data_IF_159519842523
#
_entry.id   IF_159519842523
#
_cell.length_a   1.000
_cell.length_b   1.000
_cell.length_c   1.000
_cell.angle_alpha   90.00
_cell.angle_beta   90.00
_cell.angle_gamma   90.00
#
_symmetry.space_group_name_H-M   'P 1'
#
loop_
_entity.id
_entity.type
_entity.pdbx_description
1 polymer ?
#
# COMPACT_ATOMS: atom_id res chain seq x y z
N UNK A 1 44.59 -35.77 -26.19
CA UNK A 1 43.43 -34.84 -25.48
C UNK A 1 42.23 -35.51 -25.47
N UNK A 2 41.81 -35.67 -24.55
CA UNK A 2 40.54 -36.62 -23.47
C UNK A 2 39.14 -35.62 -24.03
N UNK A 3 38.78 -35.49 -24.96
CA UNK A 3 37.53 -34.97 -25.82
C UNK A 3 36.45 -34.76 -24.07
N UNK A 4 36.53 -34.01 -23.63
CA UNK A 4 35.36 -34.35 -22.40
C UNK A 4 34.20 -34.58 -23.42
N UNK A 5 33.32 -35.35 -23.08
CA UNK A 5 31.81 -35.02 -23.32
C UNK A 5 31.15 -33.99 -22.90
N UNK A 6 30.39 -33.59 -23.70
CA UNK A 6 29.42 -31.91 -23.31
C UNK A 6 28.28 -32.59 -22.70
N UNK A 7 27.87 -31.46 -21.39
CA UNK A 7 27.13 -31.95 -20.54
C UNK A 7 25.51 -32.73 -20.76
N UNK A 8 25.07 -33.33 -20.58
CA UNK A 8 23.58 -33.76 -20.88
C UNK A 8 22.36 -33.10 -21.06
N UNK A 9 21.83 -32.82 -22.27
CA UNK A 9 20.86 -32.03 -22.09
C UNK A 9 21.05 -30.78 -22.73
N UNK A 10 22.37 -30.08 -23.14
CA UNK A 10 22.40 -28.83 -24.02
C UNK A 10 22.15 -29.06 -25.41
N UNK A 11 21.73 -28.46 -25.77
CA UNK A 11 21.36 -29.00 -27.62
C UNK A 11 21.97 -27.81 -27.99
N UNK A 12 22.60 -28.38 -29.28
CA UNK A 12 23.95 -27.26 -29.91
C UNK A 12 22.91 -27.50 -31.53
N UNK A 13 23.28 -25.75 -32.56
CA UNK A 13 23.13 -26.03 -33.58
C UNK A 13 23.72 -26.58 -34.55
N UNK A 14 23.77 -26.61 -36.01
CA UNK A 14 24.86 -27.04 -37.00
C UNK A 14 25.73 -26.82 -36.86
N UNK A 15 25.99 -25.14 -36.44
CA UNK A 15 27.23 -24.47 -36.41
C UNK A 15 27.74 -24.41 -34.91
N UNK A 16 27.44 -25.72 -34.01
CA UNK A 16 27.81 -26.66 -32.68
C UNK A 16 27.28 -25.15 -31.82
N UNK A 17 26.68 -24.27 -32.10
CA UNK A 17 26.17 -22.73 -30.90
C UNK A 17 25.48 -23.23 -29.95
N UNK A 18 25.05 -23.21 -28.48
CA UNK A 18 24.10 -23.32 -27.95
C UNK A 18 22.57 -22.84 -27.77
N UNK A 19 21.83 -24.23 -28.06
CA UNK A 19 20.41 -23.53 -28.16
C UNK A 19 19.42 -23.07 -27.18
N UNK A 20 18.74 -22.02 -27.13
CA UNK A 20 18.60 -21.43 -25.83
C UNK A 20 17.23 -22.42 -25.42
N UNK A 21 17.11 -22.63 -24.28
CA UNK A 21 16.35 -23.71 -23.12
C UNK A 21 15.79 -22.99 -22.05
N UNK A 22 14.54 -23.11 -21.86
CA UNK A 22 13.57 -23.17 -20.88
C UNK A 22 14.26 -23.81 -19.51
N UNK A 23 14.98 -22.81 -18.83
CA UNK A 23 15.24 -23.73 -17.46
C UNK A 23 13.96 -24.36 -16.47
N UNK A 24 13.81 -26.05 -16.29
CA UNK A 24 13.26 -25.97 -15.23
C UNK A 24 13.19 -25.84 -13.94
N UNK A 25 12.17 -24.88 -13.14
CA UNK A 25 12.22 -24.67 -11.78
C UNK A 25 12.15 -26.43 -11.06
N UNK A 26 13.51 -26.77 -10.39
CA UNK A 26 13.10 -27.82 -9.29
C UNK A 26 12.10 -27.27 -8.44
N UNK A 27 11.96 -26.17 -7.76
CA UNK A 27 10.79 -26.41 -7.06
C UNK A 27 9.38 -26.49 -7.50
N UNK A 28 9.47 -26.69 -8.59
CA UNK A 28 7.67 -27.27 -9.42
C UNK A 28 8.04 -28.64 -9.47
N UNK A 29 9.27 -29.33 -10.19
CA UNK A 29 9.07 -30.69 -9.89
C UNK A 29 8.81 -31.10 -9.17
N UNK A 30 8.97 -31.15 -7.61
CA UNK A 30 8.87 -31.92 -6.26
C UNK A 30 7.66 -31.40 -5.76
N UNK A 31 6.65 -32.03 -5.67
CA UNK A 31 5.40 -32.00 -4.97
C UNK A 31 5.54 -31.97 -3.71
N UNK A 32 6.48 -32.66 -2.89
CA UNK A 32 6.37 -32.40 -1.62
C UNK A 32 6.70 -31.43 -1.23
N UNK A 33 8.12 -30.37 -2.06
CA UNK A 33 8.07 -28.83 -1.78
C UNK A 33 6.81 -28.02 -2.09
N UNK A 34 6.38 -28.22 -3.09
CA UNK A 34 5.20 -27.35 -3.04
C UNK A 34 3.94 -27.86 -1.82
N UNK A 35 3.92 -29.02 -1.78
CA UNK A 35 3.19 -28.88 -0.29
C UNK A 35 3.31 -28.46 1.31
N UNK A 36 5.15 -28.20 1.30
CA UNK A 36 5.58 -28.01 2.30
C UNK A 36 5.42 -26.05 2.28
N UNK A 37 5.29 -25.64 1.12
CA UNK A 37 5.28 -24.37 0.94
C UNK A 37 3.64 -23.54 0.79
N UNK A 38 3.08 -24.94 0.69
CA UNK A 38 1.58 -24.29 0.77
C UNK A 38 1.05 -23.97 2.49
N UNK A 39 1.49 -25.23 2.81
CA UNK A 39 1.51 -25.34 4.16
C UNK A 39 2.19 -24.12 5.21
N UNK A 40 3.60 -23.99 4.66
CA UNK A 40 4.20 -22.78 5.79
C UNK A 40 3.46 -21.41 5.25
N UNK A 41 2.81 -21.33 4.04
CA UNK A 41 2.10 -20.18 3.57
C UNK A 41 0.78 -19.72 4.93
N UNK A 42 0.10 -21.23 4.81
CA UNK A 42 -1.06 -21.33 5.27
C UNK A 42 -1.00 -21.45 7.09
N UNK A 43 0.24 -21.76 7.40
CA UNK A 43 0.50 -21.03 8.85
C UNK A 43 0.44 -20.35 9.31
N UNK A 44 1.40 -19.42 8.37
CA UNK A 44 1.52 -18.12 8.57
C UNK A 44 0.51 -16.68 8.11
N UNK A 45 -0.83 -17.01 7.54
CA UNK A 45 -1.58 -16.73 7.82
C UNK A 45 -2.77 -16.98 8.58
N UNK A 46 -2.77 -18.02 9.10
CA UNK A 46 -3.19 -18.43 10.47
C UNK A 46 -2.80 -18.05 11.76
N UNK A 47 -1.16 -17.17 11.04
CA UNK A 47 -0.35 -16.50 12.43
C UNK A 47 0.18 -18.02 13.48
N UNK A 48 0.39 -18.92 13.23
CA UNK A 48 1.26 -20.39 13.46
C UNK A 48 2.08 -20.55 13.51
N UNK A 49 3.25 -19.93 13.95
CA UNK A 49 5.05 -20.19 14.11
C UNK A 49 4.90 -21.85 13.77
N UNK A 50 5.03 -22.37 12.78
CA UNK A 50 5.62 -24.03 13.07
C UNK A 50 7.67 -23.85 13.34
N UNK A 51 7.72 -22.83 13.15
CA UNK A 51 9.64 -22.55 13.77
C UNK A 51 9.86 -22.25 14.79
N UNK A 52 8.82 -21.62 15.63
CA UNK A 52 8.89 -20.68 16.84
C UNK A 52 9.68 -19.48 17.00
N UNK A 53 10.32 -19.56 15.52
CA UNK A 53 10.94 -17.81 14.78
C UNK A 53 9.83 -16.85 14.33
N UNK A 54 9.74 -15.85 14.71
CA UNK A 54 9.67 -15.10 13.82
C UNK A 54 10.43 -14.63 12.63
N UNK A 55 10.03 -14.17 11.58
CA UNK A 55 10.72 -13.80 10.48
C UNK A 55 11.19 -12.08 10.75
N UNK A 56 12.50 -11.57 10.62
CA UNK A 56 13.21 -10.54 10.82
C UNK A 56 12.43 -9.27 10.16
N UNK A 57 11.80 -9.61 9.41
CA UNK A 57 10.33 -8.62 8.99
C UNK A 57 9.09 -8.55 9.90
N UNK A 58 8.71 -9.74 10.82
CA UNK A 58 7.90 -9.63 11.91
C UNK A 58 8.52 -8.95 12.66
N UNK A 59 9.67 -9.49 13.70
CA UNK A 59 10.25 -9.02 14.69
C UNK A 59 10.42 -6.95 14.20
N UNK A 60 10.69 -6.61 13.03
CA UNK A 60 10.68 -5.51 12.67
C UNK A 60 9.50 -4.36 13.05
N UNK A 61 7.71 -5.19 12.46
CA UNK A 61 6.97 -4.57 12.94
C UNK A 61 6.61 -4.76 14.17
N UNK A 62 6.59 -5.70 14.71
CA UNK A 62 6.63 -5.63 16.26
C UNK A 62 7.24 -4.49 16.83
N UNK A 63 8.50 -4.60 16.33
CA UNK A 63 9.43 -3.47 17.34
C UNK A 63 8.81 -2.12 17.05
N UNK A 64 8.36 -1.89 15.92
CA UNK A 64 7.96 -0.68 15.63
C UNK A 64 6.95 -0.23 16.19
N UNK A 65 5.92 -1.50 16.05
CA UNK A 65 4.84 -1.18 16.84
C UNK A 65 4.85 -1.10 18.62
N UNK A 66 5.81 -1.58 19.26
CA UNK A 66 6.29 -1.18 20.73
C UNK A 66 6.73 0.04 20.22
N UNK A 67 7.83 -0.04 19.88
CA UNK A 67 7.91 2.24 19.76
C UNK A 67 7.17 3.08 19.62
N UNK A 68 6.11 2.74 18.82
CA UNK A 68 4.82 3.57 18.98
C UNK A 68 4.28 4.00 19.74
N UNK A 69 3.91 2.34 20.98
CA UNK A 69 3.17 2.69 21.73
C UNK A 69 4.05 3.07 23.00
N UNK A 70 5.01 3.35 23.17
CA UNK A 70 5.77 3.51 24.03
C UNK A 70 6.15 5.22 24.07
N UNK A 71 5.91 5.62 22.39
CA UNK A 71 5.91 6.70 22.19
C UNK A 71 4.48 7.62 22.68
N UNK A 72 3.51 6.71 22.47
CA UNK A 72 2.00 7.36 23.13
C UNK A 72 2.11 7.37 24.33
N UNK A 73 2.60 6.54 25.25
CA UNK A 73 2.66 6.06 26.41
C UNK A 73 3.18 7.30 26.94
N UNK A 74 4.28 7.54 26.61
CA UNK A 74 5.23 8.87 27.14
C UNK A 74 4.49 10.06 26.89
N UNK A 75 3.77 10.39 25.44
CA UNK A 75 2.74 11.68 25.39
C UNK A 75 2.20 11.26 26.17
N UNK A 76 1.19 10.82 26.53
CA UNK A 76 0.16 10.71 27.27
C UNK A 76 0.31 11.34 28.90
N UNK A 77 1.89 10.92 29.06
CA UNK A 77 2.24 11.02 30.53
C UNK A 77 3.02 12.13 30.66
N UNK A 78 3.17 13.10 30.05
CA UNK A 78 4.02 14.30 29.35
C UNK A 78 2.89 15.07 30.29
N UNK A 79 3.56 16.14 31.39
CA UNK A 79 2.98 17.04 31.76
C UNK A 79 2.19 18.05 30.91
N UNK A 80 2.19 17.98 29.95
CA UNK A 80 1.42 18.41 28.54
C UNK A 80 0.70 18.37 27.94
N UNK A 81 0.19 17.08 28.27
CA UNK A 81 -0.77 16.11 28.15
C UNK A 81 -2.11 16.26 27.52
N UNK A 82 -2.53 17.40 28.92
CA UNK A 82 -3.52 17.81 28.88
C UNK A 82 -4.10 19.37 28.02
N UNK A 83 -3.12 20.14 27.86
CA UNK A 83 -2.68 21.09 27.51
C UNK A 83 -3.03 21.14 25.17
N UNK A 84 -1.99 19.91 25.17
CA UNK A 84 -2.40 19.12 23.73
C UNK A 84 -3.68 18.23 23.31
N UNK A 85 -4.25 17.89 24.17
CA UNK A 85 -5.65 17.56 24.17
C UNK A 85 -6.88 18.79 23.95
N UNK A 86 -6.30 19.62 24.64
CA UNK A 86 -7.37 20.86 24.55
C UNK A 86 -7.27 21.53 23.44
N UNK A 87 -5.86 21.65 22.97
CA UNK A 87 -5.73 22.45 22.00
C UNK A 87 -6.02 21.33 20.44
N UNK A 88 -5.62 20.44 20.90
CA UNK A 88 -6.54 19.79 19.68
C UNK A 88 -7.71 20.24 19.62
N UNK A 89 -8.89 20.09 20.32
CA UNK A 89 -9.94 19.85 20.81
C UNK A 89 -10.44 21.53 20.15
N UNK A 90 -9.60 22.34 20.33
CA UNK A 90 -9.80 23.39 19.96
C UNK A 90 -9.51 24.18 18.85
N UNK A 91 -8.40 23.28 17.98
CA UNK A 91 -8.64 23.06 16.73
C UNK A 91 -9.58 22.57 15.99
N UNK A 92 -10.21 21.29 16.26
CA UNK A 92 -10.75 20.51 15.52
C UNK A 92 -12.29 21.12 15.64
N UNK A 93 -12.72 22.20 16.64
CA UNK A 93 -13.94 22.77 17.09
C UNK A 93 -13.77 23.86 15.96
N UNK A 94 -12.49 24.73 15.91
CA UNK A 94 -12.37 25.87 14.92
C UNK A 94 -12.41 25.72 13.75
N UNK A 95 -11.94 23.82 13.11
CA UNK A 95 -12.04 23.43 11.86
C UNK A 95 -13.47 22.94 11.40
N UNK A 96 -14.27 23.18 12.25
CA UNK A 96 -15.67 22.32 11.92
C UNK A 96 -16.09 23.41 11.81
N UNK A 97 -16.40 24.59 12.57
CA UNK A 97 -17.04 26.26 12.47
C UNK A 97 -16.15 26.37 11.11
N UNK A 98 -15.14 26.25 10.63
CA UNK A 98 -14.68 27.08 9.47
C UNK A 98 -15.35 26.42 7.95
N UNK A 99 -15.73 24.98 7.91
CA UNK A 99 -16.32 24.12 6.77
C UNK A 99 -17.83 24.34 7.30
N UNK A 100 -18.65 24.68 8.04
CA UNK A 100 -19.82 25.19 8.41
C UNK A 100 -20.04 26.43 7.96
N UNK A 101 -19.44 27.57 7.76
CA UNK A 101 -19.12 28.54 7.41
C UNK A 101 -19.13 28.87 6.12
N UNK A 102 -18.15 28.11 5.41
CA UNK A 102 -17.98 27.71 3.70
C UNK A 102 -18.99 27.16 2.85
N UNK A 103 -19.72 25.89 3.68
CA UNK A 103 -20.84 25.61 2.87
C UNK A 103 -22.32 26.38 3.53
N UNK A 104 -22.33 27.20 4.16
CA UNK A 104 -23.46 28.15 4.49
C UNK A 104 -23.48 29.26 3.64
N UNK A 105 -22.31 29.69 3.48
CA UNK A 105 -21.54 31.10 2.31
C UNK A 105 -21.95 30.32 0.90
N UNK A 106 -21.46 29.21 0.48
CA UNK A 106 -21.76 28.55 -1.03
C UNK A 106 -23.52 27.99 -0.83
N UNK A 107 -24.19 27.80 0.03
CA UNK A 107 -25.43 27.80 -0.14
C UNK A 107 -26.58 29.22 -0.25
N UNK A 108 -26.13 30.29 0.63
CA UNK A 108 -26.46 31.50 0.45
C UNK A 108 -26.53 31.61 -0.76
N UNK A 109 -24.90 31.83 -1.27
CA UNK A 109 -24.37 32.24 -2.37
C UNK A 109 -25.15 31.49 -4.20
N UNK A 110 -25.48 30.08 -3.73
CA UNK A 110 -26.77 29.55 -4.20
C UNK A 110 -27.83 30.01 -4.75
N UNK A 111 -28.27 30.72 -2.99
CA UNK A 111 -30.13 30.94 -3.01
C UNK A 111 -29.80 32.22 -3.57
N UNK A 112 -28.95 33.35 -3.34
CA UNK A 112 -29.08 34.91 -3.66
C UNK A 112 -28.59 35.04 -5.90
N UNK A 113 -28.10 34.11 -6.53
CA UNK A 113 -27.77 33.74 -7.72
C UNK A 113 -28.85 33.09 -8.42
N UNK A 114 -29.72 33.70 -9.41
CA UNK A 114 -30.70 33.26 -9.81
C UNK A 114 -30.29 32.09 -10.48
N UNK A 115 -31.22 30.65 -10.13
CA UNK A 115 -30.64 29.61 -11.27
C UNK A 115 -30.07 28.99 -12.31
N UNK A 116 -30.56 30.18 -13.26
CA UNK A 116 -30.68 29.93 -14.46
C UNK A 116 -28.87 30.85 -14.57
N UNK A 117 -28.66 31.69 -14.01
CA UNK A 117 -27.20 32.17 -14.34
C UNK A 117 -26.05 30.83 -13.82
N UNK A 118 -26.71 29.88 -12.51
CA UNK A 118 -25.50 29.05 -12.41
C UNK A 118 -25.68 27.52 -13.71
N UNK A 119 -27.01 27.52 -14.01
CA UNK A 119 -26.79 26.63 -15.28
C UNK A 119 -26.20 26.87 -16.48
N UNK A 120 -26.15 28.60 -16.56
CA UNK A 120 -25.86 29.28 -18.11
C UNK A 120 -23.85 28.93 -17.62
N UNK A 121 -23.49 28.73 -16.57
CA UNK A 121 -22.01 29.22 -15.88
C UNK A 121 -21.85 27.78 -16.09
N UNK A 122 -21.94 26.90 -15.53
CA UNK A 122 -21.90 25.39 -15.80
C UNK A 122 -21.82 25.01 -17.17
N UNK A 123 -22.88 24.97 -18.30
CA UNK A 123 -22.66 24.66 -19.24
C UNK A 123 -21.87 25.30 -19.86
N UNK A 124 -21.27 26.44 -19.52
CA UNK A 124 -20.03 27.51 -20.57
C UNK A 124 -18.65 27.04 -20.18
N UNK A 125 -18.34 26.31 -18.62
CA UNK A 125 -17.77 25.30 -18.01
C UNK A 125 -17.58 24.42 -19.00
N UNK A 126 -18.50 23.54 -19.15
CA UNK A 126 -18.40 21.82 -19.83
C UNK A 126 -17.96 22.73 -21.56
N UNK A 127 -18.40 23.22 -22.21
CA UNK A 127 -18.23 23.90 -23.27
C UNK A 127 -16.59 24.20 -23.77
N UNK A 128 -16.15 24.57 -22.65
CA UNK A 128 -14.52 25.24 -22.73
C UNK A 128 -14.03 24.10 -22.37
N UNK A 129 -14.08 23.03 -21.62
CA UNK A 129 -13.25 21.99 -20.99
C UNK A 129 -13.31 20.71 -22.59
N UNK A 130 -14.17 20.64 -23.53
CA UNK A 130 -14.80 20.21 -24.28
C UNK A 130 -13.74 20.83 -25.55
N UNK A 131 -13.51 22.08 -25.40
CA UNK A 131 -12.73 22.95 -26.82
C UNK A 131 -10.95 22.52 -26.38
N UNK A 132 -10.94 22.37 -24.98
CA UNK A 132 -9.32 22.09 -24.64
C UNK A 132 -8.91 20.68 -24.95
N UNK A 133 -9.90 19.88 -25.97
CA UNK A 133 -9.41 18.55 -25.95
C UNK A 133 -9.25 18.40 -27.16
#
# INVERSE_FOLDING_TARGET
>A
MMMSSPPPGVQKDADGLILPRKLINPCLESNERQQLHRELKFNTKMGKSVLNQKSELQRAYEKQRERQQRQQQQEDLSPTAGLKAELNRVIMERAQKHERQEGDEDEEDKQYVNPEYLNARAKLRQQRASELK
#
